data_IF_105335390418
#
_entry.id   IF_105335390418
#
_cell.length_a   1.000
_cell.length_b   1.000
_cell.length_c   1.000
_cell.angle_alpha   90.00
_cell.angle_beta   90.00
_cell.angle_gamma   90.00
#
_symmetry.space_group_name_H-M   'P 1'
#
loop_
_entity.id
_entity.type
_entity.pdbx_description
1 polymer ?
#
# COMPACT_ATOMS: atom_id res chain seq x y z
N UNK A 1 4.95 -13.91 28.02
CA UNK A 1 5.77 -13.42 27.23
C UNK A 1 6.31 -14.27 25.47
N UNK A 2 6.72 -14.53 25.66
CA UNK A 2 7.89 -15.07 24.82
C UNK A 2 7.00 -16.17 24.02
N UNK A 3 5.75 -17.15 24.86
CA UNK A 3 4.72 -17.58 23.98
C UNK A 3 3.68 -17.32 23.51
N UNK A 4 3.19 -16.03 24.10
CA UNK A 4 2.20 -15.29 24.10
C UNK A 4 2.61 -14.53 22.59
N UNK A 5 3.42 -14.15 22.33
CA UNK A 5 3.96 -13.54 21.13
C UNK A 5 4.20 -14.80 20.01
N UNK A 6 4.32 -16.10 20.22
CA UNK A 6 4.57 -16.91 18.99
C UNK A 6 2.95 -17.45 18.50
N UNK A 7 1.83 -17.45 20.14
CA UNK A 7 0.85 -17.92 19.99
C UNK A 7 0.03 -16.20 18.42
N UNK A 8 0.02 -15.67 19.05
CA UNK A 8 -0.58 -14.33 18.21
C UNK A 8 0.05 -14.61 16.83
N UNK A 9 1.67 -14.15 16.41
CA UNK A 9 2.27 -15.01 15.29
C UNK A 9 1.86 -15.45 14.49
N UNK A 10 1.42 -16.67 15.19
CA UNK A 10 1.25 -18.09 14.64
C UNK A 10 -1.14 -17.86 13.98
N UNK A 11 -1.74 -17.00 14.94
CA UNK A 11 -2.52 -16.27 14.65
C UNK A 11 -2.76 -15.59 13.00
N UNK A 12 -1.62 -14.58 12.93
CA UNK A 12 -1.39 -14.25 11.57
C UNK A 12 0.01 -13.60 11.58
N UNK A 13 0.46 -13.59 10.10
CA UNK A 13 1.82 -12.78 9.84
C UNK A 13 1.40 -11.27 9.65
N UNK A 14 0.10 -10.81 9.03
CA UNK A 14 -0.36 -9.42 9.04
C UNK A 14 -0.27 -8.60 10.31
N UNK A 15 0.56 -7.48 9.90
CA UNK A 15 0.97 -6.31 10.61
C UNK A 15 0.51 -4.88 10.35
N UNK A 16 0.17 -4.25 10.78
CA UNK A 16 -0.45 -3.03 10.19
C UNK A 16 0.20 -2.00 10.79
N UNK A 17 1.26 -2.16 12.21
CA UNK A 17 1.76 -1.47 12.39
C UNK A 17 3.07 -0.13 12.12
N UNK A 18 3.63 -1.43 11.11
CA UNK A 18 4.37 -0.95 9.98
C UNK A 18 3.83 0.35 9.43
N UNK A 19 2.80 0.30 8.47
CA UNK A 19 1.92 1.01 7.93
C UNK A 19 1.63 2.34 8.60
N UNK A 20 1.30 1.90 9.85
CA UNK A 20 0.67 3.48 10.93
C UNK A 20 2.09 4.04 10.11
N UNK A 21 3.10 3.41 11.09
CA UNK A 21 4.16 4.47 11.05
C UNK A 21 4.52 5.18 9.86
N UNK A 22 4.57 4.81 8.94
CA UNK A 22 5.01 4.69 7.23
C UNK A 22 4.11 6.59 7.61
N UNK A 23 2.95 5.97 7.89
CA UNK A 23 1.72 7.06 7.31
C UNK A 23 1.56 7.95 7.89
N UNK A 24 1.94 8.24 9.04
CA UNK A 24 2.78 8.60 9.97
C UNK A 24 3.70 9.76 9.49
N UNK A 25 5.08 9.20 9.17
CA UNK A 25 6.14 10.03 8.69
C UNK A 25 5.94 10.68 7.61
N UNK A 26 4.76 10.05 6.66
CA UNK A 26 4.49 10.87 5.07
C UNK A 26 3.71 12.00 5.79
N UNK A 27 2.76 12.01 6.66
CA UNK A 27 1.89 13.07 6.90
C UNK A 27 2.50 14.55 7.28
N UNK A 28 2.05 15.64 6.72
CA UNK A 28 2.81 17.11 7.08
C UNK A 28 2.33 17.30 8.31
N UNK A 29 3.20 17.68 8.96
CA UNK A 29 2.85 18.27 10.24
C UNK A 29 2.11 19.19 10.38
N UNK A 30 1.02 19.38 11.24
CA UNK A 30 -0.15 20.46 11.83
C UNK A 30 -1.65 20.10 10.59
N UNK A 31 -1.46 19.09 9.69
CA UNK A 31 -2.38 19.06 8.67
C UNK A 31 -3.25 17.61 9.27
N UNK A 32 -4.47 17.99 8.74
CA UNK A 32 -5.46 16.89 8.83
C UNK A 32 -6.55 17.29 10.38
N UNK A 33 -6.36 18.31 11.20
CA UNK A 33 -7.21 19.05 11.96
C UNK A 33 -8.09 18.85 11.67
N UNK A 34 -9.15 19.57 10.88
CA UNK A 34 -9.76 19.84 10.44
C UNK A 34 -11.06 18.69 11.04
N UNK A 35 -10.47 17.65 10.37
CA UNK A 35 -10.97 16.18 10.55
C UNK A 35 -11.32 15.89 12.40
N UNK A 36 -10.31 15.97 13.02
CA UNK A 36 -10.00 15.54 14.54
C UNK A 36 -11.29 17.20 15.18
N UNK A 37 -11.35 17.62 14.78
CA UNK A 37 -11.96 19.35 15.20
C UNK A 37 -13.86 19.10 14.52
N UNK A 38 -14.43 18.28 13.40
CA UNK A 38 -15.27 18.07 13.20
C UNK A 38 -16.45 17.86 14.20
N UNK A 39 -17.52 18.30 14.19
CA UNK A 39 -18.30 18.20 15.51
C UNK A 39 -19.10 16.41 14.71
N UNK A 40 -18.87 15.80 14.01
CA UNK A 40 -18.90 14.56 13.47
C UNK A 40 -17.78 13.93 13.85
N UNK A 41 -16.93 13.96 13.76
CA UNK A 41 -15.82 13.13 14.83
C UNK A 41 -15.75 13.49 15.85
N UNK A 42 -16.07 14.53 16.26
CA UNK A 42 -16.42 14.73 17.89
C UNK A 42 -17.72 14.10 18.61
N UNK A 43 -18.74 13.91 17.70
CA UNK A 43 -19.97 12.83 18.42
C UNK A 43 -19.39 11.53 18.21
N UNK A 44 -18.83 11.18 17.26
CA UNK A 44 -18.43 10.06 17.09
C UNK A 44 -17.39 9.38 18.46
N UNK A 45 -16.30 9.89 18.23
CA UNK A 45 -15.40 10.02 19.77
C UNK A 45 -15.47 9.84 21.13
N UNK A 46 -17.18 11.13 21.53
CA UNK A 46 -17.96 10.57 22.67
C UNK A 46 -18.77 9.27 22.66
N UNK A 47 -19.83 9.40 21.65
CA UNK A 47 -20.56 8.72 21.25
C UNK A 47 -20.07 7.01 21.44
N UNK A 48 -21.10 6.18 22.42
CA UNK A 48 -21.08 4.72 21.93
C UNK A 48 -21.56 4.31 21.11
N UNK A 49 -21.43 3.09 20.28
CA UNK A 49 -21.61 2.58 19.15
C UNK A 49 -22.21 3.29 17.90
N UNK A 50 -21.10 4.25 18.25
CA UNK A 50 -21.33 5.47 16.78
C UNK A 50 -20.38 4.96 15.40
N UNK A 51 -21.50 5.02 14.12
CA UNK A 51 -20.20 5.04 13.10
C UNK A 51 -20.20 6.47 12.44
N UNK A 52 -18.65 6.66 11.92
CA UNK A 52 -18.82 7.50 11.13
C UNK A 52 -17.58 7.15 10.14
N UNK A 53 -18.54 7.33 8.45
CA UNK A 53 -17.85 6.68 7.47
C UNK A 53 -17.72 8.21 6.77
N UNK A 54 -16.09 7.91 6.01
CA UNK A 54 -15.54 9.27 5.38
C UNK A 54 -15.10 8.50 4.09
N UNK A 55 -16.30 9.33 3.15
CA UNK A 55 -15.93 9.00 1.71
C UNK A 55 -15.29 10.26 1.25
N UNK A 56 -14.60 9.74 0.47
CA UNK A 56 -13.52 10.81 0.02
C UNK A 56 -13.12 10.35 -1.95
N UNK A 57 -12.48 11.52 -2.69
CA UNK A 57 -11.83 11.26 -4.21
C UNK A 57 -10.81 10.71 -4.07
N UNK A 58 -10.43 9.79 -4.74
CA UNK A 58 -8.82 9.61 -5.07
C UNK A 58 -7.89 10.74 -4.69
N UNK A 59 -6.69 10.23 -4.10
CA UNK A 59 -5.94 11.30 -3.52
C UNK A 59 -5.96 12.40 -2.84
N UNK A 60 -7.21 12.47 -2.20
CA UNK A 60 -7.68 13.39 -0.96
C UNK A 60 -7.06 13.70 0.53
N UNK A 61 -6.17 12.08 0.82
CA UNK A 61 -5.34 11.77 1.60
C UNK A 61 -6.51 11.18 2.75
N UNK A 62 -7.15 10.33 2.40
CA UNK A 62 -8.22 9.48 3.09
C UNK A 62 -6.85 8.51 4.24
N UNK A 63 -6.30 8.01 3.48
CA UNK A 63 -4.73 7.25 4.55
C UNK A 63 -4.31 7.87 5.66
N UNK A 64 -3.75 8.96 5.27
CA UNK A 64 -3.00 9.94 6.08
C UNK A 64 -4.13 10.43 7.42
N UNK A 65 -5.46 10.89 6.89
CA UNK A 65 -6.18 11.31 7.44
C UNK A 65 -6.33 10.25 8.74
N UNK A 66 -6.81 8.63 8.34
CA UNK A 66 -7.11 7.38 8.90
C UNK A 66 -6.04 6.99 10.21
N UNK A 67 -4.69 7.68 9.36
CA UNK A 67 -3.89 7.08 10.58
C UNK A 67 -3.68 8.32 11.20
N UNK A 68 -3.86 9.58 11.05
CA UNK A 68 -4.00 10.61 12.25
C UNK A 68 -4.87 9.95 13.12
N UNK A 69 -6.32 9.74 12.48
CA UNK A 69 -7.16 8.86 13.59
C UNK A 69 -6.78 8.18 14.87
N UNK A 70 -6.30 6.86 14.19
CA UNK A 70 -5.23 6.21 14.74
C UNK A 70 -4.35 6.59 15.65
N UNK A 71 -3.32 7.40 15.45
CA UNK A 71 -2.72 8.43 16.18
C UNK A 71 -3.28 8.75 17.20
N UNK A 72 -4.27 9.77 16.91
CA UNK A 72 -5.22 10.70 18.09
C UNK A 72 -5.85 9.58 18.74
N UNK A 73 -6.51 8.41 18.71
CA UNK A 73 -7.20 7.07 19.71
C UNK A 73 -6.12 6.61 20.67
N UNK A 74 -4.95 6.37 19.77
CA UNK A 74 -3.86 5.78 20.65
C UNK A 74 -3.38 6.64 21.51
N UNK A 75 -2.97 8.29 21.28
CA UNK A 75 -2.45 9.43 22.10
C UNK A 75 -3.18 9.32 22.92
N UNK A 76 -5.09 9.73 23.26
CA UNK A 76 -5.77 9.78 23.99
C UNK A 76 -5.95 8.75 24.92
N UNK A 77 -6.09 7.07 24.42
CA UNK A 77 -5.96 6.08 25.53
C UNK A 77 -5.03 5.24 25.86
N UNK A 78 -3.78 5.82 25.60
CA UNK A 78 -2.69 4.87 25.52
C UNK A 78 -2.56 4.45 26.99
N UNK A 79 -3.14 4.97 28.19
CA UNK A 79 -3.30 4.32 29.40
C UNK A 79 -4.10 3.79 29.95
N UNK A 80 -5.39 3.67 29.10
CA UNK A 80 -6.57 3.33 29.38
C UNK A 80 -6.96 1.27 29.00
N UNK A 81 -6.62 0.69 29.86
CA UNK A 81 -6.34 -0.77 29.44
C UNK A 81 -8.14 -1.66 28.73
N UNK A 82 -8.74 -0.29 29.45
CA UNK A 82 -10.33 -1.17 28.81
C UNK A 82 -10.87 -0.40 27.77
N UNK A 83 -9.83 0.20 26.62
CA UNK A 83 -9.91 0.96 25.64
C UNK A 83 -9.25 0.10 24.68
N UNK A 84 -10.16 -0.50 23.82
CA UNK A 84 -9.71 -1.45 22.87
C UNK A 84 -9.47 -0.70 21.00
N UNK A 85 -8.17 -0.57 20.58
CA UNK A 85 -7.96 0.05 19.63
C UNK A 85 -7.67 -1.04 17.92
N UNK A 86 -8.62 -1.16 16.87
CA UNK A 86 -7.78 -2.01 16.66
C UNK A 86 -8.00 -1.18 14.75
N UNK A 87 -7.13 -1.47 13.92
CA UNK A 87 -7.20 -0.99 12.71
C UNK A 87 -6.69 -1.48 11.05
N UNK A 88 -7.43 -1.28 10.34
CA UNK A 88 -6.73 -2.01 8.84
C UNK A 88 -6.62 -1.10 7.77
N UNK A 89 -5.55 -1.66 7.26
CA UNK A 89 -5.35 -0.58 5.45
C UNK A 89 -5.70 -1.43 4.47
N UNK A 90 -6.79 -1.21 4.02
CA UNK A 90 -7.04 -1.88 2.70
C UNK A 90 -6.08 -1.47 1.60
N UNK A 91 -5.35 -2.57 0.91
CA UNK A 91 -4.44 -2.41 -0.01
C UNK A 91 -5.15 -3.27 -1.05
N UNK A 92 -5.18 -2.98 -2.49
CA UNK A 92 -5.51 -3.46 -3.41
C UNK A 92 -4.41 -4.52 -3.87
N UNK A 93 -3.32 -4.68 -4.05
CA UNK A 93 -2.22 -5.44 -4.12
C UNK A 93 -2.24 -6.64 -3.27
N UNK A 94 -2.26 -6.62 -2.03
CA UNK A 94 -2.31 -7.46 -1.21
C UNK A 94 -3.77 -8.39 -1.01
N UNK A 95 -3.78 -8.76 -1.98
CA UNK A 95 -4.78 -9.81 -2.56
C UNK A 95 -5.27 -11.33 -2.15
N UNK A 96 -3.67 -11.79 -1.65
CA UNK A 96 -3.33 -13.13 -1.06
C UNK A 96 -3.66 -12.44 0.62
N UNK A 97 -3.08 -11.57 0.84
CA UNK A 97 -2.95 -11.18 2.38
C UNK A 97 -4.31 -10.82 2.95
N UNK A 98 -5.14 -9.70 2.07
CA UNK A 98 -6.64 -9.58 2.19
C UNK A 98 -7.49 -10.05 2.52
N UNK A 99 -7.81 -11.33 2.69
CA UNK A 99 -8.57 -12.54 2.44
C UNK A 99 -9.28 -12.11 4.16
N UNK A 100 -10.85 -12.43 4.12
CA UNK A 100 -11.69 -12.60 5.61
C UNK A 100 -10.89 -13.06 6.60
N UNK A 101 -10.78 -13.97 6.40
CA UNK A 101 -10.05 -14.89 7.82
C UNK A 101 -8.84 -13.91 8.58
N UNK A 102 -7.95 -13.58 7.12
CA UNK A 102 -6.72 -13.22 7.49
C UNK A 102 -7.08 -11.76 8.64
N UNK A 103 -7.94 -10.83 7.93
CA UNK A 103 -8.38 -9.47 8.25
C UNK A 103 -9.18 -9.80 10.16
N UNK A 104 -9.69 -10.83 9.72
CA UNK A 104 -10.40 -10.93 11.24
C UNK A 104 -9.10 -11.54 12.21
N UNK A 105 -8.50 -12.07 12.04
CA UNK A 105 -7.35 -12.98 12.68
C UNK A 105 -6.18 -11.29 12.93
N UNK A 106 -6.32 -10.62 12.39
CA UNK A 106 -5.23 -9.25 12.45
C UNK A 106 -5.55 -8.41 13.83
N UNK A 107 -7.64 -8.30 13.62
CA UNK A 107 -8.35 -7.46 14.56
C UNK A 107 -8.32 -8.16 16.01
N UNK A 108 -8.36 -9.35 15.70
CA UNK A 108 -7.69 -10.81 17.31
C UNK A 108 -6.72 -10.52 17.64
N UNK A 109 -5.70 -10.64 17.01
CA UNK A 109 -4.34 -10.17 17.05
C UNK A 109 -4.26 -8.57 17.92
N UNK A 110 -4.82 -7.67 17.41
CA UNK A 110 -4.47 -5.95 17.66
C UNK A 110 -4.97 -6.29 19.31
N UNK A 111 -6.58 -6.58 19.20
CA UNK A 111 -7.51 -6.71 20.30
C UNK A 111 -6.65 -7.40 21.83
N UNK A 112 -6.26 -8.72 21.37
CA UNK A 112 -5.52 -9.45 22.02
C UNK A 112 -4.14 -8.53 22.97
N UNK A 113 -3.37 -7.75 21.88
CA UNK A 113 -2.23 -7.28 22.35
C UNK A 113 -2.45 -6.37 23.15
N UNK A 114 -3.53 -5.64 23.14
CA UNK A 114 -3.73 -4.45 24.24
C UNK A 114 -4.55 -4.80 25.45
N UNK A 115 -4.28 -6.28 25.47
CA UNK A 115 -4.84 -7.03 27.14
C UNK A 115 -3.53 -7.54 27.97
N UNK A 116 -3.44 -7.22 29.26
CA UNK A 116 -2.37 -7.42 29.92
C UNK A 116 -1.93 -9.40 29.65
N UNK A 117 -2.80 -10.02 29.20
CA UNK A 117 -2.73 -11.69 28.95
C UNK A 117 -3.38 -11.52 28.13
N UNK A 118 -3.16 -13.28 27.33
CA UNK A 118 -3.66 -13.43 26.40
C UNK A 118 -4.85 -14.58 26.44
N UNK A 119 -5.82 -13.58 26.11
CA UNK A 119 -7.31 -14.54 26.02
C UNK A 119 -7.15 -15.86 26.11
N UNK A 120 -8.38 -16.26 26.96
CA UNK A 120 -8.51 -17.97 26.80
C UNK A 120 -8.93 -18.03 25.70
N UNK A 121 -9.87 -17.44 24.92
CA UNK A 121 -10.64 -17.34 23.81
C UNK A 121 -9.45 -18.05 22.36
N UNK A 122 -7.67 -16.97 22.45
CA UNK A 122 -7.16 -17.27 21.48
C UNK A 122 -6.12 -18.55 21.67
N UNK A 123 -6.00 -18.71 23.35
CA UNK A 123 -5.35 -19.80 23.23
C UNK A 123 -5.93 -21.17 23.35
N UNK A 124 -7.83 -21.46 23.45
CA UNK A 124 -7.91 -22.53 22.97
C UNK A 124 -8.20 -22.52 21.79
N UNK A 125 -8.38 -21.86 20.72
CA UNK A 125 -7.97 -21.56 19.33
C UNK A 125 -6.76 -21.99 18.33
N UNK A 126 -5.52 -21.74 19.78
CA UNK A 126 -4.26 -22.58 19.18
C UNK A 126 -4.10 -23.68 19.34
N UNK A 127 -4.58 -23.79 20.34
CA UNK A 127 -4.55 -25.67 21.36
C UNK A 127 -5.40 -26.10 20.01
N UNK A 128 -6.89 -25.73 19.97
CA UNK A 128 -6.95 -26.78 18.75
C UNK A 128 -6.99 -26.90 17.32
N UNK A 129 -6.10 -26.24 16.98
CA UNK A 129 -5.53 -25.60 15.34
C UNK A 129 -4.40 -26.50 14.95
N UNK A 130 -3.08 -25.98 16.09
CA UNK A 130 -1.83 -26.22 16.33
C UNK A 130 -1.48 -27.28 15.99
N UNK A 131 -2.56 -28.36 17.01
CA UNK A 131 -1.90 -29.95 16.76
C UNK A 131 -3.04 -30.56 15.87
N UNK A 132 -3.51 -30.18 15.14
CA UNK A 132 -4.04 -30.83 14.05
C UNK A 132 -3.98 -29.83 12.72
N UNK A 133 -2.80 -29.30 12.53
CA UNK A 133 -1.97 -28.41 11.64
C UNK A 133 -3.10 -27.99 10.84
N UNK A 134 -4.42 -27.23 11.26
CA UNK A 134 -4.90 -26.65 10.79
C UNK A 134 -5.01 -25.01 10.91
N UNK A 135 -6.22 -24.28 9.94
CA UNK A 135 -6.23 -22.98 10.59
C UNK A 135 -7.55 -22.31 11.22
N UNK A 136 -7.85 -21.46 12.17
CA UNK A 136 -9.19 -21.09 12.33
C UNK A 136 -10.13 -20.65 11.34
N UNK A 137 -11.17 -21.00 11.32
CA UNK A 137 -12.26 -20.78 10.15
C UNK A 137 -12.81 -19.01 10.34
N UNK A 138 -13.05 -18.53 9.72
CA UNK A 138 -13.91 -16.88 9.76
C UNK A 138 -14.87 -16.72 10.66
N UNK A 139 -15.57 -17.65 11.36
CA UNK A 139 -16.69 -18.30 12.22
C UNK A 139 -15.90 -18.46 13.66
N UNK A 140 -15.14 -19.03 13.63
CA UNK A 140 -14.62 -18.92 15.37
C UNK A 140 -13.76 -17.87 14.80
N UNK A 141 -12.86 -17.35 14.56
CA UNK A 141 -12.52 -16.03 14.51
C UNK A 141 -13.11 -14.33 15.22
N UNK A 142 -14.23 -14.71 14.41
CA UNK A 142 -16.11 -13.65 14.32
C UNK A 142 -16.17 -13.63 16.00
N UNK A 143 -16.46 -14.86 16.24
CA UNK A 143 -16.54 -15.23 17.73
C UNK A 143 -15.53 -14.91 18.73
N UNK A 144 -14.23 -15.38 18.45
CA UNK A 144 -13.61 -15.35 19.28
C UNK A 144 -13.20 -13.22 19.15
N UNK A 145 -13.42 -13.19 18.33
CA UNK A 145 -13.09 -11.33 18.10
C UNK A 145 -14.10 -10.85 19.05
N UNK A 146 -15.58 -10.96 18.88
CA UNK A 146 -16.89 -10.65 19.76
C UNK A 146 -16.37 -10.85 21.10
N UNK A 147 -16.15 -11.97 21.92
CA UNK A 147 -15.94 -12.23 22.83
C UNK A 147 -14.59 -11.32 23.92
N UNK A 148 -13.56 -11.21 22.66
CA UNK A 148 -12.41 -10.59 23.31
C UNK A 148 -12.86 -8.77 23.74
N UNK A 149 -13.41 -8.31 22.21
CA UNK A 149 -14.15 -6.98 22.28
C UNK A 149 -15.00 -6.71 23.32
N UNK A 150 -16.27 -7.84 23.82
CA UNK A 150 -16.61 -7.51 25.19
C UNK A 150 -16.10 -7.65 26.50
N UNK A 151 -14.34 -7.79 26.38
CA UNK A 151 -13.90 -7.64 27.35
C UNK A 151 -13.57 -6.02 27.69
N UNK A 152 -13.56 -5.13 26.78
CA UNK A 152 -12.92 -3.77 26.74
C UNK A 152 -14.82 -2.95 26.96
N UNK A 153 -14.40 -1.93 27.41
CA UNK A 153 -15.28 -0.99 27.92
C UNK A 153 -16.11 -0.52 26.96
N UNK A 154 -14.62 0.12 25.97
CA UNK A 154 -15.30 0.62 24.59
C UNK A 154 -14.18 0.20 23.50
N UNK A 155 -14.76 0.18 22.36
CA UNK A 155 -13.88 -0.71 21.39
C UNK A 155 -14.06 0.54 19.91
N UNK A 156 -12.55 0.80 19.36
CA UNK A 156 -12.86 1.90 18.42
C UNK A 156 -12.15 0.47 17.34
N UNK A 157 -12.81 0.72 16.15
CA UNK A 157 -12.60 -0.12 14.61
C UNK A 157 -12.16 0.81 13.83
N UNK A 158 -11.23 1.28 13.28
CA UNK A 158 -10.69 1.77 12.31
C UNK A 158 -10.58 1.12 10.80
N UNK A 159 -11.39 1.16 9.73
CA UNK A 159 -10.67 0.64 8.44
C UNK A 159 -10.62 1.71 7.61
N UNK A 160 -9.55 1.31 6.74
CA UNK A 160 -9.16 2.57 5.88
C UNK A 160 -9.48 1.64 4.00
N UNK A 161 -9.90 2.57 3.27
CA UNK A 161 -10.38 2.15 2.21
C UNK A 161 -10.70 0.67 1.91
N UNK A 162 -11.98 0.95 1.98
CA UNK A 162 -13.26 -0.20 1.76
C UNK A 162 -13.33 -0.12 0.62
N UNK A 163 -12.67 0.38 -0.13
CA UNK A 163 -13.21 0.30 -1.82
C UNK A 163 -11.57 -0.77 -2.68
N UNK A 164 -10.42 -0.25 -1.80
CA UNK A 164 -9.40 -1.48 -2.03
C UNK A 164 -9.18 -2.83 -1.56
N UNK A 165 -10.53 -3.34 -0.83
CA UNK A 165 -10.87 -4.95 -0.18
C UNK A 165 -11.29 -5.30 -1.56
N UNK A 166 -10.81 -6.55 -1.46
CA UNK A 166 -10.90 -7.15 -2.54
C UNK A 166 -12.70 -7.40 -3.09
N UNK A 167 -13.15 -7.12 -4.43
CA UNK A 167 -14.82 -7.54 -4.37
C UNK A 167 -15.02 -8.89 -4.80
N UNK A 168 -14.01 -9.62 -5.09
CA UNK A 168 -14.44 -11.54 -5.68
C UNK A 168 -14.45 -11.65 -4.37
N UNK A 169 -15.37 -13.02 -4.65
CA UNK A 169 -15.76 -13.93 -3.45
C UNK A 169 -17.20 -13.20 -2.45
N UNK A 170 -16.90 -11.58 -2.69
CA UNK A 170 -18.11 -10.88 -1.44
C UNK A 170 -16.91 -10.40 -0.18
N UNK A 171 -15.48 -10.16 -0.13
CA UNK A 171 -15.10 -10.35 0.94
C UNK A 171 -15.33 -9.01 1.79
N UNK A 172 -15.44 -7.80 1.01
CA UNK A 172 -15.85 -6.60 1.07
C UNK A 172 -17.02 -6.17 1.87
N UNK A 173 -17.86 -6.98 1.59
CA UNK A 173 -19.59 -7.14 1.92
C UNK A 173 -19.36 -7.77 3.10
N UNK A 174 -18.86 -9.18 3.33
CA UNK A 174 -18.77 -9.69 4.72
C UNK A 174 -17.51 -9.13 5.82
N UNK A 175 -16.63 -8.45 5.72
CA UNK A 175 -16.30 -7.30 6.15
C UNK A 175 -17.02 -6.10 6.61
N UNK A 176 -17.75 -5.59 6.29
CA UNK A 176 -18.82 -4.49 6.34
C UNK A 176 -19.52 -5.33 7.29
N UNK A 177 -20.32 -6.17 6.90
CA UNK A 177 -21.56 -6.87 8.16
C UNK A 177 -20.74 -7.15 9.43
N UNK A 178 -19.79 -8.06 9.16
CA UNK A 178 -19.23 -8.26 10.58
C UNK A 178 -18.71 -7.53 11.07
N UNK A 179 -18.58 -6.22 10.86
CA UNK A 179 -18.11 -4.94 11.81
C UNK A 179 -19.36 -4.55 12.14
N UNK A 180 -20.42 -4.17 11.08
CA UNK A 180 -21.66 -3.84 12.04
C UNK A 180 -22.59 -5.05 12.96
N UNK A 181 -21.61 -6.59 12.89
CA UNK A 181 -22.14 -7.32 13.20
C UNK A 181 -21.46 -7.39 15.38
N UNK A 182 -20.50 -6.60 14.99
CA UNK A 182 -19.52 -6.62 16.24
C UNK A 182 -20.08 -5.22 16.98
N UNK A 183 -20.60 -4.38 16.15
CA UNK A 183 -21.53 -2.75 16.77
C UNK A 183 -22.52 -3.12 17.10
N UNK A 184 -23.49 -4.04 16.57
CA UNK A 184 -24.99 -4.57 17.36
C UNK A 184 -24.40 -5.68 18.51
N UNK A 185 -23.73 -6.14 18.72
CA UNK A 185 -23.32 -7.51 20.17
C UNK A 185 -22.38 -6.60 20.82
N UNK A 186 -21.47 -5.95 20.57
CA UNK A 186 -20.39 -5.33 21.30
C UNK A 186 -20.41 -3.75 21.57
N UNK A 187 -21.18 -2.76 21.27
CA UNK A 187 -21.21 -1.72 21.43
C UNK A 187 -20.13 -1.40 20.50
N UNK A 188 -19.02 -1.68 19.45
CA UNK A 188 -17.78 -0.39 18.69
C UNK A 188 -18.28 0.52 18.00
N UNK A 189 -17.35 1.31 18.42
CA UNK A 189 -17.32 2.76 17.55
C UNK A 189 -16.37 2.26 16.34
N UNK A 190 -17.42 2.56 15.14
CA UNK A 190 -16.68 2.23 13.47
C UNK A 190 -16.02 3.54 13.07
N UNK A 191 -15.41 3.77 12.70
CA UNK A 191 -14.61 4.52 11.51
C UNK A 191 -14.21 4.09 10.17
N UNK A 192 -14.63 4.50 8.78
CA UNK A 192 -14.43 3.45 7.75
C UNK A 192 -14.10 5.01 6.62
N UNK A 193 -13.34 4.16 5.78
CA UNK A 193 -12.89 5.46 4.38
C UNK A 193 -13.41 4.54 3.57
N UNK A 194 -13.95 5.35 1.92
CA UNK A 194 -13.92 4.68 1.25
C UNK A 194 -13.89 5.81 -0.13
N UNK A 195 -13.69 5.36 -1.60
CA UNK A 195 -14.16 6.19 -2.31
C UNK A 195 -15.92 6.62 -2.81
N UNK A 196 -16.28 7.12 -3.34
CA UNK A 196 -17.71 7.22 -3.69
C UNK A 196 -18.33 6.26 -4.33
N UNK A 197 -18.41 4.91 -4.05
CA UNK A 197 -18.87 3.72 -4.88
C UNK A 197 -20.03 3.32 -4.44
N UNK A 198 -20.94 3.53 -5.00
CA UNK A 198 -22.40 3.20 -4.79
C UNK A 198 -23.00 2.10 -3.59
N UNK A 199 -21.89 1.01 -4.23
CA UNK A 199 -22.87 -0.11 -3.45
C UNK A 199 -21.87 -0.39 -1.80
N UNK A 200 -20.92 0.48 -1.83
CA UNK A 200 -20.28 0.57 -0.30
C UNK A 200 -21.07 1.69 0.58
N UNK A 201 -21.24 3.03 0.02
CA UNK A 201 -21.75 4.33 0.25
C UNK A 201 -23.31 3.50 0.87
N UNK A 202 -24.36 2.67 0.09
CA UNK A 202 -25.58 2.60 0.09
C UNK A 202 -25.64 1.67 1.43
N UNK A 203 -25.11 1.43 2.39
CA UNK A 203 -24.65 0.98 3.79
C UNK A 203 -24.58 1.52 4.48
N UNK A 204 -24.35 2.95 4.56
CA UNK A 204 -24.29 3.81 5.32
C UNK A 204 -24.71 4.93 5.50
N UNK A 205 -25.43 5.78 6.69
CA UNK A 205 -26.35 6.79 6.44
C UNK A 205 -25.87 7.68 6.91
N UNK A 206 -26.52 8.47 6.09
CA UNK A 206 -26.09 10.00 5.45
C UNK A 206 -25.70 10.64 6.81
N UNK A 207 -26.33 10.67 7.63
CA UNK A 207 -25.83 11.72 9.06
C UNK A 207 -24.63 11.19 9.50
N UNK A 208 -24.15 10.05 9.28
CA UNK A 208 -22.81 9.79 9.61
C UNK A 208 -21.83 9.53 8.83
N UNK A 209 -21.73 10.70 7.60
CA UNK A 209 -21.10 11.12 6.66
C UNK A 209 -20.11 12.42 7.40
N UNK A 210 -18.70 11.96 6.98
CA UNK A 210 -17.99 12.97 6.65
C UNK A 210 -17.07 13.52 5.68
N UNK A 211 -17.15 13.84 4.40
CA UNK A 211 -16.47 13.92 3.70
C UNK A 211 -14.95 14.59 3.42
N UNK A 212 -14.02 13.25 2.98
CA UNK A 212 -12.51 13.95 3.29
C UNK A 212 -12.07 14.37 1.54
N UNK A 213 -11.82 15.58 1.78
CA UNK A 213 -11.02 16.13 0.70
C UNK A 213 -9.98 17.22 1.35
N UNK A 214 -9.30 17.63 0.47
CA UNK A 214 -8.08 18.46 0.99
C UNK A 214 -8.49 19.64 1.21
N UNK A 215 -8.34 19.92 2.59
CA UNK A 215 -8.61 21.29 2.89
C UNK A 215 -7.67 22.27 2.55
N UNK A 216 -8.21 23.79 2.11
CA UNK A 216 -7.37 24.58 1.35
C UNK A 216 -6.02 25.01 2.74
N UNK A 217 -6.78 25.09 4.16
CA UNK A 217 -5.28 25.30 5.00
C UNK A 217 -4.28 24.55 5.20
N UNK A 218 -4.94 23.25 4.73
CA UNK A 218 -3.54 22.16 4.89
C UNK A 218 -2.93 21.95 3.38
N UNK A 219 -3.41 22.40 2.72
CA UNK A 219 -2.39 22.41 1.13
C UNK A 219 -1.83 23.62 1.35
N UNK A 220 -1.96 24.43 2.18
CA UNK A 220 -1.44 26.23 2.42
C UNK A 220 0.06 25.55 3.18
N UNK A 221 -0.62 25.12 4.26
CA UNK A 221 0.43 24.91 5.42
C UNK A 221 1.69 23.56 3.95
N UNK A 222 1.28 22.52 3.90
CA UNK A 222 1.96 21.52 3.15
C UNK A 222 3.28 22.67 2.02
N UNK A 223 2.19 23.61 1.28
CA UNK A 223 3.18 24.25 0.45
C UNK A 223 4.13 25.41 0.90
N UNK A 224 3.48 25.84 2.13
CA UNK A 224 4.42 26.99 2.81
C UNK A 224 5.80 26.30 3.64
N UNK A 225 5.88 24.68 3.93
CA UNK A 225 6.95 24.15 4.34
C UNK A 225 7.89 23.93 3.29
N UNK A 226 7.68 23.36 1.95
CA UNK A 226 8.36 22.86 0.95
C UNK A 226 9.18 24.27 0.64
N UNK A 227 7.81 25.00 0.25
CA UNK A 227 8.33 26.01 -0.39
C UNK A 227 9.61 26.88 0.61
N UNK A 228 9.53 27.36 1.99
CA UNK A 228 10.73 27.55 2.48
C UNK A 228 11.79 26.67 2.38
N UNK A 229 11.92 25.22 2.04
CA UNK A 229 13.45 24.35 1.97
C UNK A 229 13.40 24.68 0.16
N UNK A 230 12.91 25.37 -0.90
CA UNK A 230 12.77 25.32 -2.27
C UNK A 230 13.78 26.66 -2.69
N UNK A 231 14.51 26.50 -3.89
CA UNK A 231 15.03 27.81 -4.62
C UNK A 231 14.23 29.19 -4.33
N UNK A 232 15.29 30.30 -4.26
CA UNK A 232 15.03 31.47 -3.75
C UNK A 232 13.97 31.77 -5.05
N UNK A 233 13.91 31.01 -6.20
CA UNK A 233 13.01 31.89 -7.35
C UNK A 233 11.44 31.43 -6.53
N UNK A 234 11.58 30.14 -6.45
CA UNK A 234 9.78 29.90 -5.71
C UNK A 234 9.72 30.53 -4.58
N UNK A 235 10.56 30.78 -3.92
CA UNK A 235 10.08 31.24 -2.46
C UNK A 235 9.71 32.99 -2.78
N UNK A 236 10.28 33.72 -3.52
CA UNK A 236 10.04 35.09 -4.25
C UNK A 236 8.39 34.91 -5.07
N UNK A 237 8.05 33.63 -5.20
CA UNK A 237 6.76 33.39 -6.18
C UNK A 237 5.66 32.53 -4.99
N UNK A 238 6.11 32.68 -3.76
CA UNK A 238 5.38 32.17 -2.81
C UNK A 238 3.91 32.26 -3.20
N UNK A 239 3.30 33.62 -2.59
CA UNK A 239 2.04 33.85 -3.16
C UNK A 239 1.24 33.30 -3.95
N UNK A 240 1.82 33.56 -4.90
CA UNK A 240 1.37 32.77 -6.43
C UNK A 240 0.80 31.69 -6.43
N UNK A 241 2.33 30.95 -6.13
CA UNK A 241 2.61 29.49 -6.05
C UNK A 241 1.18 28.94 -5.19
N UNK A 242 1.37 29.37 -3.89
CA UNK A 242 0.40 28.92 -2.76
C UNK A 242 -1.48 29.10 -3.74
N UNK A 243 -1.54 30.41 -4.29
CA UNK A 243 -2.78 30.71 -4.26
C UNK A 243 -3.29 29.54 -5.87
N UNK A 244 -2.76 29.23 -6.92
CA UNK A 244 -2.61 28.40 -8.13
C UNK A 244 -3.08 27.27 -7.60
N UNK A 245 -1.77 26.77 -6.68
CA UNK A 245 -1.94 25.16 -6.23
C UNK A 245 -3.39 24.80 -5.40
N UNK A 246 -3.56 25.83 -4.36
CA UNK A 246 -4.91 25.47 -3.68
C UNK A 246 -6.37 25.78 -4.23
N UNK A 247 -6.07 26.67 -5.29
CA UNK A 247 -7.29 26.49 -6.06
C UNK A 247 -7.35 25.36 -7.12
N UNK A 248 -6.21 24.94 -7.91
CA UNK A 248 -6.18 23.73 -9.15
C UNK A 248 -6.52 22.19 -8.09
N UNK A 249 -6.18 22.03 -6.61
CA UNK A 249 -6.45 20.81 -6.19
C UNK A 249 -7.84 19.83 -6.25
N UNK A 250 -8.99 21.10 -5.96
CA UNK A 250 -10.27 20.95 -6.07
C UNK A 250 -10.43 19.64 -5.22
N UNK A 251 -9.98 19.60 -3.82
CA UNK A 251 -10.27 18.69 -3.22
C UNK A 251 -9.26 17.29 -3.07
N UNK A 252 -8.45 17.36 -4.13
CA UNK A 252 -7.08 16.27 -4.38
C UNK A 252 -5.70 16.40 -4.17
N UNK A 253 -5.09 16.55 -2.39
CA UNK A 253 -4.26 16.79 -2.20
C UNK A 253 -3.38 16.13 -2.93
N UNK A 254 -3.15 14.79 -3.35
CA UNK A 254 -2.17 14.33 -4.72
C UNK A 254 -1.74 15.25 -5.18
N UNK A 255 -2.70 16.27 -6.05
CA UNK A 255 -2.49 17.40 -7.02
C UNK A 255 -1.55 18.28 -6.41
N UNK A 256 -1.26 19.01 -5.04
CA UNK A 256 -0.87 19.68 -4.61
C UNK A 256 0.91 19.51 -4.62
N UNK A 257 1.43 18.15 -4.25
CA UNK A 257 2.36 17.41 -4.33
C UNK A 257 2.62 16.96 -5.78
N UNK A 258 1.75 16.90 -6.45
CA UNK A 258 2.74 16.67 -8.22
C UNK A 258 3.06 18.24 -8.84
N UNK A 259 1.95 18.97 -8.85
CA UNK A 259 1.99 20.50 -8.93
C UNK A 259 3.37 20.96 -8.45
N UNK A 260 3.64 21.07 -6.80
CA UNK A 260 4.73 21.73 -6.34
C UNK A 260 6.08 20.96 -7.06
N UNK A 261 6.64 19.80 -7.03
CA UNK A 261 7.53 18.83 -7.40
C UNK A 261 7.38 18.94 -8.92
N UNK A 262 6.50 19.64 -9.79
CA UNK A 262 6.62 19.85 -11.07
C UNK A 262 7.20 21.53 -10.96
N UNK A 263 6.65 22.78 -10.40
CA UNK A 263 7.59 23.97 -10.31
C UNK A 263 8.97 23.57 -9.56
N UNK A 264 9.22 22.60 -8.97
CA UNK A 264 10.60 22.55 -7.77
C UNK A 264 11.43 21.96 -8.76
N UNK A 265 11.34 21.40 -10.11
CA UNK A 265 12.17 20.78 -11.04
C UNK A 265 12.99 21.79 -11.93
N UNK A 266 12.01 23.05 -11.91
CA UNK A 266 12.12 24.27 -12.70
C UNK A 266 13.39 25.34 -12.33
N UNK A 267 14.64 25.18 -13.24
CA UNK A 267 15.82 26.05 -12.61
C UNK A 267 15.51 27.95 -12.89
N UNK A 268 14.57 27.85 -13.93
CA UNK A 268 14.69 29.32 -14.70
C UNK A 268 13.68 30.05 -13.93
N UNK A 269 13.54 30.79 -13.43
CA UNK A 269 12.34 31.26 -12.84
C UNK A 269 11.31 31.77 -13.92
N UNK A 270 11.69 32.11 -15.60
CA UNK A 270 10.59 32.35 -16.36
C UNK A 270 10.01 31.11 -16.60
N UNK A 271 10.72 29.81 -16.58
CA UNK A 271 10.12 28.56 -16.84
C UNK A 271 9.23 28.57 -15.86
N UNK A 272 9.54 28.44 -14.41
CA UNK A 272 8.82 28.39 -13.22
C UNK A 272 7.11 29.28 -13.25
N UNK A 273 7.41 30.48 -13.35
CA UNK A 273 6.23 31.29 -13.90
C UNK A 273 5.36 31.13 -15.28
N UNK A 274 6.02 30.40 -16.14
CA UNK A 274 5.31 29.85 -17.30
C UNK A 274 4.25 28.66 -16.92
N UNK A 275 4.82 27.28 -15.72
CA UNK A 275 4.13 26.67 -15.68
C UNK A 275 3.12 27.04 -14.25
N UNK A 276 3.16 27.92 -13.46
CA UNK A 276 2.18 28.49 -12.69
C UNK A 276 0.92 29.11 -13.89
N UNK A 277 1.77 29.76 -14.76
CA UNK A 277 0.30 30.18 -15.36
C UNK A 277 -0.33 28.75 -16.42
N UNK A 278 0.57 27.96 -16.91
CA UNK A 278 -0.39 26.91 -17.42
C UNK A 278 -1.15 25.95 -16.57
N UNK A 279 -0.48 26.01 -14.69
CA UNK A 279 -1.93 25.30 -14.01
C UNK A 279 -3.17 26.20 -13.95
N UNK A 280 -3.04 27.97 -13.85
CA UNK A 280 -4.11 28.20 -14.10
C UNK A 280 -5.34 28.15 -14.92
N UNK A 281 -4.58 27.89 -16.46
CA UNK A 281 -5.37 27.71 -17.24
C UNK A 281 -6.17 26.19 -17.47
N UNK A 282 -5.85 25.33 -16.28
CA UNK A 282 -5.86 23.98 -16.49
C UNK A 282 -7.46 23.86 -15.32
N UNK A 283 -7.25 24.96 -14.67
CA UNK A 283 -8.59 25.30 -13.84
C UNK A 283 -10.21 25.77 -14.13
N UNK A 284 -10.12 25.65 -15.49
CA UNK A 284 -11.13 25.83 -16.04
C UNK A 284 -12.08 24.83 -16.04
N UNK A 285 -13.39 25.00 -15.03
CA UNK A 285 -14.16 23.85 -15.63
C UNK A 285 -14.33 23.00 -13.87
N UNK A 286 -15.51 22.80 -13.57
CA UNK A 286 -15.70 22.09 -12.46
C UNK A 286 -16.79 20.61 -12.92
N UNK A 287 -16.64 19.36 -12.64
CA UNK A 287 -16.82 17.90 -12.64
C UNK A 287 -15.85 17.12 -12.50
N UNK A 288 -15.98 16.07 -12.21
CA UNK A 288 -15.61 14.52 -11.86
C UNK A 288 -14.62 13.95 -13.41
N UNK A 289 -15.09 14.26 -14.73
CA UNK A 289 -14.34 13.94 -15.58
C UNK A 289 -12.92 15.44 -16.25
N UNK A 290 -13.43 16.65 -15.64
CA UNK A 290 -12.15 17.40 -15.44
C UNK A 290 -11.29 16.98 -14.43
N UNK A 291 -11.52 16.61 -13.50
CA UNK A 291 -10.52 16.29 -12.09
C UNK A 291 -9.31 14.90 -12.72
N UNK A 292 -10.22 14.26 -13.62
CA UNK A 292 -9.77 13.06 -14.47
C UNK A 292 -8.64 13.51 -15.07
N UNK A 293 -9.15 14.39 -16.01
CA UNK A 293 -8.33 15.24 -17.26
C UNK A 293 -7.03 15.47 -16.50
N UNK A 294 -7.27 16.45 -15.60
CA UNK A 294 -6.66 17.03 -14.71
C UNK A 294 -5.13 16.39 -14.07
N UNK A 295 -5.91 15.49 -13.27
CA UNK A 295 -4.79 14.69 -12.98
C UNK A 295 -4.14 13.56 -13.99
N UNK A 296 -5.07 13.08 -15.18
CA UNK A 296 -3.87 12.87 -16.27
C UNK A 296 -2.80 13.60 -17.03
N UNK A 297 -3.33 14.52 -16.95
CA UNK A 297 -2.37 15.67 -17.59
C UNK A 297 -1.11 16.01 -16.77
N UNK A 298 -1.53 16.08 -15.27
CA UNK A 298 -0.15 16.28 -14.20
C UNK A 298 0.59 15.12 -14.18
N UNK A 299 -0.06 13.85 -14.34
CA UNK A 299 1.07 12.86 -14.49
C UNK A 299 2.07 12.63 -15.89
N UNK A 300 0.91 13.09 -17.14
CA UNK A 300 1.59 13.28 -18.31
C UNK A 300 2.60 14.01 -18.37
N UNK A 301 3.25 15.15 -17.78
CA UNK A 301 3.86 16.31 -17.49
C UNK A 301 5.23 15.23 -16.62
N UNK A 302 4.90 14.63 -15.96
CA UNK A 302 5.73 13.48 -14.86
C UNK A 302 6.15 12.99 -15.82
N UNK A 303 5.35 12.15 -16.50
CA UNK A 303 5.99 11.20 -17.68
C UNK A 303 6.99 12.07 -19.04
N UNK A 304 6.63 12.74 -19.15
CA UNK A 304 7.42 13.46 -20.11
C UNK A 304 8.76 13.92 -19.43
N UNK A 305 9.02 14.60 -18.12
CA UNK A 305 9.82 14.61 -17.75
C UNK A 305 11.43 13.16 -17.53
N UNK A 306 10.40 12.17 -16.97
CA UNK A 306 11.18 10.82 -17.17
C UNK A 306 11.48 10.62 -19.05
N UNK A 307 10.92 10.88 -19.55
CA UNK A 307 11.30 11.01 -20.91
C UNK A 307 12.18 11.85 -21.49
N UNK A 308 12.45 13.06 -21.29
CA UNK A 308 13.20 14.17 -20.89
C UNK A 308 14.64 13.63 -20.33
N UNK A 309 14.80 12.38 -19.53
CA UNK A 309 16.11 12.05 -19.09
C UNK A 309 17.13 12.00 -20.01
N UNK A 310 18.55 11.45 -19.41
CA UNK A 310 19.51 10.57 -20.72
C UNK A 310 19.01 9.32 -20.52
N UNK A 311 19.13 8.64 -21.37
CA UNK A 311 18.79 7.07 -22.05
C UNK A 311 18.71 6.36 -20.94
N UNK A 312 19.83 6.28 -20.43
CA UNK A 312 19.68 5.08 -18.98
C UNK A 312 18.91 5.96 -18.61
N UNK A 313 18.85 6.71 -17.80
CA UNK A 313 17.87 7.26 -16.57
C UNK A 313 16.65 6.95 -17.41
N UNK A 314 16.35 7.35 -18.58
CA UNK A 314 14.64 6.88 -18.47
C UNK A 314 14.34 5.36 -19.16
N UNK A 315 15.57 4.77 -19.52
CA UNK A 315 15.04 2.94 -19.36
C UNK A 315 14.55 2.60 -18.45
N UNK A 316 16.09 2.97 -17.23
CA UNK A 316 15.94 2.43 -15.98
C UNK A 316 14.80 2.79 -15.19
N UNK A 317 14.02 3.73 -15.19
CA UNK A 317 12.98 4.96 -14.53
C UNK A 317 11.57 3.61 -15.12
N UNK A 318 11.44 3.63 -16.58
CA UNK A 318 10.82 2.60 -17.12
C UNK A 318 10.57 1.28 -16.77
N UNK A 319 11.90 0.70 -16.66
CA UNK A 319 11.88 -1.21 -15.84
C UNK A 319 11.74 -0.90 -14.50
N UNK A 320 11.31 0.32 -13.77
CA UNK A 320 11.09 0.35 -12.49
C UNK A 320 9.78 0.37 -12.44
N UNK A 321 8.95 1.22 -13.45
CA UNK A 321 7.67 1.94 -13.16
C UNK A 321 6.88 0.55 -13.82
N UNK A 322 7.36 -0.36 -14.56
CA UNK A 322 6.48 -1.78 -15.02
C UNK A 322 7.00 -2.59 -14.16
N UNK A 323 7.90 -2.85 -13.39
CA UNK A 323 8.24 -3.87 -12.32
C UNK A 323 6.92 -3.56 -11.19
N UNK A 324 6.81 -2.49 -10.80
CA UNK A 324 6.06 -1.87 -9.46
C UNK A 324 4.65 -1.86 -10.01
N UNK A 325 4.52 -1.64 -11.44
CA UNK A 325 3.46 -1.81 -12.01
C UNK A 325 2.61 -3.15 -12.26
N UNK A 326 3.38 -4.14 -12.77
CA UNK A 326 2.89 -5.35 -13.33
C UNK A 326 3.30 -6.30 -12.05
N UNK A 327 3.70 -6.16 -11.14
CA UNK A 327 3.98 -7.28 -10.29
C UNK A 327 2.89 -7.48 -9.70
N UNK A 328 2.81 -9.36 -8.84
CA UNK A 328 1.98 -9.60 -8.58
C UNK A 328 1.50 -9.64 -7.05
N UNK A 329 1.80 -8.76 -6.52
CA UNK A 329 2.55 -8.81 -5.22
C UNK A 329 3.60 -7.70 -4.81
N UNK A 330 3.30 -6.76 -3.64
CA UNK A 330 4.21 -5.31 -3.58
C UNK A 330 5.64 -6.58 -3.14
N UNK A 331 6.79 -6.02 -3.94
CA UNK A 331 8.13 -6.30 -3.81
C UNK A 331 8.66 -5.71 -3.16
N UNK A 332 9.38 -6.03 -1.90
CA UNK A 332 10.69 -5.47 -1.29
C UNK A 332 11.50 -4.60 -2.27
N UNK A 333 12.39 -3.81 -1.56
CA UNK A 333 13.27 -3.00 -2.37
C UNK A 333 14.58 -3.51 -2.70
N UNK A 334 15.08 -4.75 -1.55
CA UNK A 334 16.28 -5.68 -2.86
C UNK A 334 15.26 -6.72 -3.31
N UNK A 335 14.23 -6.68 -3.83
CA UNK A 335 13.92 -7.98 -4.85
C UNK A 335 13.64 -7.04 -6.00
N UNK A 336 12.93 -6.02 -6.31
CA UNK A 336 13.36 -5.35 -7.32
C UNK A 336 14.71 -4.55 -7.80
N UNK A 337 15.79 -4.52 -6.85
CA UNK A 337 17.06 -4.52 -7.45
C UNK A 337 17.70 -5.86 -8.18
N UNK A 338 17.57 -6.83 -7.23
CA UNK A 338 18.12 -7.62 -7.91
C UNK A 338 17.46 -8.30 -9.57
N UNK A 339 15.88 -7.84 -9.49
CA UNK A 339 15.30 -7.54 -10.59
C UNK A 339 15.60 -7.21 -12.37
N UNK A 340 16.27 -6.13 -11.31
CA UNK A 340 16.71 -5.07 -12.34
C UNK A 340 18.15 -4.95 -12.60
N UNK A 341 19.14 -5.54 -11.88
CA UNK A 341 20.33 -5.78 -12.18
C UNK A 341 20.02 -7.09 -12.83
N UNK A 342 19.09 -8.30 -13.00
CA UNK A 342 19.76 -9.46 -14.09
C UNK A 342 19.13 -9.08 -15.35
N UNK A 343 20.12 -9.65 -16.17
CA UNK A 343 19.56 -9.51 -17.42
C UNK A 343 19.39 -10.87 -17.92
N UNK A 344 18.81 -10.84 -19.46
CA UNK A 344 18.65 -12.37 -19.77
C UNK A 344 20.00 -13.09 -20.36
N UNK A 345 19.59 -14.55 -20.14
CA UNK A 345 21.52 -15.52 -19.72
C UNK A 345 22.37 -15.58 -19.14
N UNK A 346 21.95 -14.78 -17.93
CA UNK A 346 22.88 -14.23 -16.93
C UNK A 346 23.16 -16.20 -16.04
N UNK A 347 23.83 -16.28 -15.76
CA UNK A 347 23.83 -17.72 -15.04
C UNK A 347 24.54 -17.68 -13.14
N UNK A 348 24.33 -16.29 -12.86
CA UNK A 348 24.74 -15.15 -11.42
C UNK A 348 23.96 -14.35 -11.64
N UNK A 349 24.17 -13.76 -10.25
CA UNK A 349 23.81 -12.29 -10.00
C UNK A 349 24.93 -11.83 -9.56
N UNK A 350 25.87 -10.58 -9.84
CA UNK A 350 26.86 -10.32 -9.40
C UNK A 350 26.44 -8.91 -8.55
N UNK A 351 26.52 -9.54 -7.07
CA UNK A 351 26.05 -8.02 -5.72
C UNK A 351 26.88 -6.73 -5.99
N UNK A 352 27.80 -6.72 -6.67
CA UNK A 352 28.59 -5.44 -6.75
C UNK A 352 27.65 -4.68 -8.15
N UNK A 353 27.02 -5.13 -8.86
CA UNK A 353 26.19 -4.26 -9.68
C UNK A 353 24.93 -4.20 -9.42
N UNK A 354 24.48 -4.22 -7.84
CA UNK A 354 22.72 -3.68 -7.66
C UNK A 354 22.77 -2.30 -7.62
N UNK A 355 22.19 -2.00 -8.39
CA UNK A 355 21.55 -0.50 -8.36
C UNK A 355 21.61 0.44 -6.93
N UNK A 356 22.24 1.04 -6.56
CA UNK A 356 21.34 2.04 -5.64
C UNK A 356 20.51 2.38 -5.25
N UNK A 357 19.07 2.43 -3.79
CA UNK A 357 17.90 2.53 -3.74
C UNK A 357 17.90 3.86 -3.82
N UNK A 358 18.53 5.01 -3.80
CA UNK A 358 18.59 6.62 -4.43
C UNK A 358 18.13 6.86 -5.99
N UNK A 359 19.20 6.09 -6.32
CA UNK A 359 18.37 6.00 -8.08
C UNK A 359 17.67 5.07 -8.37
N UNK A 360 16.87 4.20 -8.28
CA UNK A 360 16.27 3.64 -8.47
C UNK A 360 14.87 5.06 -8.36
N UNK A 361 14.90 5.05 -6.97
CA UNK A 361 13.75 6.37 -6.92
C UNK A 361 13.95 7.70 -7.41
N UNK A 362 15.32 7.92 -7.92
CA UNK A 362 15.23 9.39 -8.18
C UNK A 362 14.71 9.69 -9.74
N UNK A 363 15.32 8.28 -10.47
CA UNK A 363 14.88 9.03 -11.70
C UNK A 363 13.46 8.14 -12.31
N UNK A 364 12.77 7.79 -10.94
CA UNK A 364 10.96 7.95 -11.25
C UNK A 364 10.21 9.01 -10.65
N UNK A 365 11.19 9.97 -11.11
CA UNK A 365 10.69 11.67 -10.80
C UNK A 365 9.17 11.58 -9.73
N UNK A 366 9.58 11.20 -8.61
CA UNK A 366 7.99 11.45 -7.40
C UNK A 366 6.97 10.17 -7.85
N UNK A 367 7.20 9.55 -8.55
CA UNK A 367 5.85 8.29 -8.86
C UNK A 367 6.50 7.39 -7.89
N UNK A 368 7.70 7.05 -7.43
CA UNK A 368 7.63 5.47 -6.59
C UNK A 368 8.30 6.14 -5.56
N UNK A 369 7.90 5.62 -4.28
CA UNK A 369 7.54 5.60 -2.92
C UNK A 369 8.88 4.29 -1.97
N UNK A 370 9.11 4.29 -0.77
CA UNK A 370 9.85 3.49 -0.64
C UNK A 370 9.38 3.39 0.92
N UNK A 371 8.65 2.10 1.51
CA UNK A 371 7.83 2.07 3.17
C UNK A 371 9.33 1.78 3.89
N UNK A 372 9.87 2.69 4.26
CA UNK A 372 11.22 2.42 5.46
C UNK A 372 11.09 1.18 6.52
N UNK A 373 9.72 0.81 6.58
CA UNK A 373 9.33 0.13 7.82
C UNK A 373 9.36 -1.31 7.09
N UNK A 374 8.34 -1.65 5.84
CA UNK A 374 8.67 -2.75 5.56
C UNK A 374 9.26 -3.47 4.38
N UNK A 375 10.18 -2.06 4.05
CA UNK A 375 11.27 -1.84 3.33
C UNK A 375 10.65 -2.28 1.54
N UNK A 376 9.59 -2.27 1.44
CA UNK A 376 8.37 -2.31 0.59
C UNK A 376 8.57 -1.09 -0.41
N UNK A 377 8.73 -1.50 -1.78
CA UNK A 377 8.43 -0.24 -3.16
C UNK A 377 7.37 -0.26 -3.99
N UNK A 378 6.72 0.86 -3.61
CA UNK A 378 5.60 0.98 -4.74
C UNK A 378 5.47 2.77 -5.10
N UNK A 379 3.92 2.33 -6.04
CA UNK A 379 3.70 3.77 -6.69
C UNK A 379 3.65 4.73 -5.24
N UNK A 380 3.73 5.77 -5.64
CA UNK A 380 2.92 7.14 -4.36
C UNK A 380 1.42 6.86 -4.14
N UNK A 381 0.59 6.69 -5.14
CA UNK A 381 -0.80 6.36 -4.60
C UNK A 381 -1.13 5.18 -5.82
N UNK A 382 -2.33 4.87 -5.26
CA UNK A 382 -3.19 4.22 -6.32
C UNK A 382 -3.33 4.58 -7.80
N UNK A 383 -3.96 5.95 -7.79
CA UNK A 383 -4.13 6.64 -8.72
C UNK A 383 -2.44 6.44 -10.10
N UNK A 384 -1.66 6.42 -9.44
CA UNK A 384 -0.71 6.04 -9.98
C UNK A 384 -0.91 4.57 -10.68
N UNK A 385 -1.27 3.76 -10.16
CA UNK A 385 -1.60 2.70 -11.15
C UNK A 385 -3.09 2.44 -12.06
N UNK A 386 -3.82 3.08 -11.30
CA UNK A 386 -4.70 3.34 -12.76
C UNK A 386 -4.12 4.00 -14.25
N UNK A 387 -3.19 5.32 -13.78
CA UNK A 387 -2.68 6.05 -14.60
C UNK A 387 -1.78 4.57 -15.55
N UNK A 388 -1.17 3.75 -15.40
CA UNK A 388 -0.14 3.29 -15.94
C UNK A 388 -0.93 2.00 -16.10
N UNK A 389 -2.16 1.92 -16.37
CA UNK A 389 -2.47 0.73 -16.20
C UNK A 389 -2.92 0.12 -18.15
N UNK A 390 -2.08 -1.01 -18.31
CA UNK A 390 -2.00 -1.24 -19.76
C UNK A 390 -0.94 0.18 -20.85
N UNK A 391 -0.37 0.09 -19.70
CA UNK A 391 1.06 1.47 -20.89
C UNK A 391 2.10 0.43 -20.68
N UNK A 392 2.19 -0.85 -20.19
CA UNK A 392 3.64 -1.65 -20.50
C UNK A 392 3.18 -2.79 -20.98
N UNK A 393 3.02 -2.69 -22.50
CA UNK A 393 2.63 -4.21 -22.95
C UNK A 393 3.64 -5.27 -23.44
N UNK A 394 5.09 -4.88 -22.78
CA UNK A 394 5.68 -5.82 -22.89
C UNK A 394 6.04 -6.15 -21.26
N UNK A 395 5.77 -5.65 -20.81
CA UNK A 395 6.41 -5.93 -18.90
C UNK A 395 6.09 -7.42 -18.55
N UNK A 396 4.93 -8.34 -18.79
CA UNK A 396 5.00 -9.07 -18.66
C UNK A 396 5.73 -10.43 -18.85
N UNK A 397 5.90 -10.07 -20.10
CA UNK A 397 7.16 -10.96 -20.28
C UNK A 397 8.24 -10.45 -20.34
N UNK A 398 8.73 -9.55 -20.35
CA UNK A 398 10.29 -8.93 -19.57
C UNK A 398 10.46 -9.50 -17.64
N UNK A 399 9.35 -9.43 -17.12
CA UNK A 399 9.45 -10.07 -15.91
C UNK A 399 9.31 -10.97 -15.84
N UNK A 400 9.04 -12.18 -16.74
CA UNK A 400 8.69 -13.78 -16.92
C UNK A 400 10.27 -14.34 -17.29
N UNK A 401 11.02 -13.36 -18.60
CA UNK A 401 12.50 -13.56 -18.68
C UNK A 401 13.16 -13.68 -17.75
N UNK A 402 13.06 -12.84 -16.82
CA UNK A 402 14.01 -12.60 -15.52
C UNK A 402 13.61 -13.23 -14.68
N UNK A 403 12.38 -13.52 -13.83
CA UNK A 403 12.24 -14.62 -13.03
C UNK A 403 12.88 -15.53 -13.77
N UNK A 404 12.84 -16.55 -14.90
CA UNK A 404 12.84 -17.48 -15.48
C UNK A 404 14.66 -17.85 -15.26
N UNK A 405 15.28 -16.59 -15.89
CA UNK A 405 16.80 -16.25 -15.74
C UNK A 405 17.32 -16.61 -14.58
N UNK A 406 16.63 -15.74 -13.25
CA UNK A 406 16.93 -15.66 -11.97
C UNK A 406 17.02 -17.42 -11.42
N UNK A 407 15.75 -18.02 -11.82
CA UNK A 407 15.80 -19.44 -11.56
C UNK A 407 16.53 -20.61 -11.99
N UNK A 408 16.66 -20.20 -12.98
CA UNK A 408 18.26 -21.28 -13.68
C UNK A 408 19.61 -20.91 -13.34
N UNK A 409 19.69 -19.88 -12.43
CA UNK A 409 21.51 -19.22 -11.84
C UNK A 409 21.87 -20.69 -11.40
N UNK A 410 23.34 -21.15 -11.83
CA UNK A 410 24.08 -22.33 -11.23
C UNK A 410 23.97 -22.69 -9.75
N UNK A 411 23.77 -21.65 -8.65
CA UNK A 411 23.91 -22.26 -7.54
C UNK A 411 22.52 -23.10 -7.29
N UNK A 412 21.29 -23.24 -7.95
CA UNK A 412 20.00 -23.44 -8.28
C UNK A 412 20.24 -24.93 -8.62
N UNK A 413 21.23 -25.10 -9.92
CA UNK A 413 21.39 -26.50 -10.39
C UNK A 413 21.36 -27.41 -9.51
N UNK A 414 21.91 -27.62 -7.84
CA UNK A 414 22.01 -28.68 -6.84
C UNK A 414 21.15 -28.62 -6.75
N UNK A 415 19.86 -28.58 -6.95
CA UNK A 415 18.13 -28.72 -6.48
C UNK A 415 17.20 -28.44 -4.96
N UNK A 416 16.49 -29.12 -4.84
CA UNK A 416 15.56 -29.18 -3.44
C UNK A 416 16.91 -28.34 -2.20
N UNK A 417 16.72 -27.97 -1.01
CA UNK A 417 17.59 -27.84 -0.18
C UNK A 417 17.12 -28.86 0.56
N UNK A 418 17.93 -29.63 1.57
CA UNK A 418 17.46 -31.18 2.21
C UNK A 418 16.81 -30.64 3.59
N UNK A 419 17.27 -29.27 4.30
CA UNK A 419 16.80 -28.76 5.39
C UNK A 419 16.21 -27.61 5.47
N UNK A 420 15.12 -27.14 6.47
CA UNK A 420 14.87 -25.86 6.32
C UNK A 420 15.56 -24.90 6.45
N UNK A 421 15.96 -24.41 7.41
CA UNK A 421 17.59 -24.05 7.79
C UNK A 421 18.55 -23.79 5.90
N UNK A 422 18.84 -24.46 5.78
CA UNK A 422 19.58 -24.28 4.04
C UNK A 422 18.06 -23.62 3.23
N UNK A 423 17.09 -23.90 3.52
CA UNK A 423 16.17 -23.25 2.37
C UNK A 423 15.97 -21.83 2.79
N UNK A 424 15.32 -21.52 4.20
CA UNK A 424 15.41 -20.13 4.88
C UNK A 424 16.85 -19.45 4.45
N UNK A 425 18.20 -19.90 4.55
CA UNK A 425 19.26 -19.08 3.88
C UNK A 425 19.69 -19.01 2.34
N UNK A 426 19.08 -19.87 1.55
CA UNK A 426 18.88 -19.42 0.42
C UNK A 426 17.81 -18.60 0.25
N UNK A 427 16.39 -18.49 0.59
CA UNK A 427 15.73 -17.52 0.55
C UNK A 427 16.14 -16.14 0.80
N UNK A 428 16.58 -15.98 1.93
CA UNK A 428 17.67 -14.62 2.23
C UNK A 428 18.57 -14.24 1.34
N UNK A 429 19.92 -14.93 1.07
CA UNK A 429 21.04 -14.97 -0.20
C UNK A 429 20.26 -14.56 -1.65
N UNK A 430 19.11 -14.83 -1.67
CA UNK A 430 18.51 -14.90 -2.94
C UNK A 430 16.89 -13.82 -2.85
N UNK A 431 16.47 -12.52 -2.47
CA UNK A 431 15.27 -12.13 -1.66
C UNK A 431 14.45 -12.31 -3.25
N UNK A 432 14.70 -12.25 -4.55
CA UNK A 432 13.84 -12.19 -6.13
C UNK A 432 13.37 -13.86 -5.98
N UNK A 433 13.79 -15.03 -5.23
CA UNK A 433 13.63 -15.81 -5.74
C UNK A 433 12.03 -16.62 -5.27
N UNK A 434 11.71 -16.37 -4.45
CA UNK A 434 10.01 -16.66 -4.04
C UNK A 434 9.38 -16.19 -4.43
N UNK A 435 9.62 -14.39 -5.04
CA UNK A 435 8.44 -14.08 -6.16
C UNK A 435 8.36 -14.43 -7.38
N UNK A 436 9.96 -15.22 -7.68
CA UNK A 436 10.28 -15.58 -9.22
C UNK A 436 9.34 -17.29 -9.40
N UNK A 437 9.70 -17.72 -8.24
CA UNK A 437 9.13 -18.91 -8.41
C UNK A 437 7.81 -19.41 -8.16
N UNK A 438 7.01 -18.41 -7.39
CA UNK A 438 5.68 -18.17 -7.18
C UNK A 438 4.94 -17.12 -8.15
N UNK A 439 5.69 -16.53 -8.75
CA UNK A 439 4.97 -15.58 -10.11
C UNK A 439 4.87 -16.05 -11.13
N UNK A 440 6.67 -16.50 -11.87
CA UNK A 440 6.89 -16.46 -13.40
C UNK A 440 5.65 -17.28 -14.61
N UNK A 441 5.17 -17.92 -13.92
CA UNK A 441 4.20 -18.61 -14.57
C UNK A 441 2.73 -18.08 -14.03
N UNK A 442 2.64 -17.22 -13.78
CA UNK A 442 1.51 -16.18 -13.97
C UNK A 442 1.46 -14.79 -14.64
N UNK A 443 2.88 -14.39 -15.03
CA UNK A 443 2.97 -13.62 -15.66
C UNK A 443 3.34 -14.23 -17.21
N UNK A 444 3.97 -15.71 -17.69
CA UNK A 444 4.03 -16.35 -18.45
C UNK A 444 2.45 -16.31 -19.55
N UNK A 445 1.39 -16.54 -18.80
CA UNK A 445 0.23 -17.09 -19.03
C UNK A 445 -0.63 -15.22 -19.28
N UNK A 446 0.07 -14.19 -19.10
CA UNK A 446 -0.79 -12.72 -19.80
C UNK A 446 0.36 -12.57 -20.61
N UNK A 447 1.04 -13.59 -21.59
CA UNK A 447 2.25 -12.60 -22.96
C UNK A 447 1.86 -13.76 -24.14
N UNK A 448 1.99 -13.46 -25.32
CA UNK A 448 2.30 -13.82 -26.48
C UNK A 448 3.14 -14.84 -26.23
N UNK A 449 3.37 -16.13 -25.82
CA UNK A 449 5.17 -16.80 -25.87
C UNK A 449 5.73 -16.49 -27.50
N UNK A 450 6.77 -15.57 -27.22
CA UNK A 450 7.62 -15.99 -28.47
C UNK A 450 8.38 -16.96 -28.83
N UNK A 451 9.28 -17.61 -30.33
CA UNK A 451 10.26 -18.33 -29.97
C UNK A 451 11.57 -18.48 -29.25
N UNK A 452 12.29 -17.61 -28.78
CA UNK A 452 13.02 -17.53 -28.16
C UNK A 452 12.97 -17.51 -26.57
N UNK A 453 11.56 -17.35 -26.12
CA UNK A 453 10.82 -17.57 -24.56
C UNK A 453 10.82 -19.24 -24.95
N UNK A 454 10.37 -19.75 -25.78
CA UNK A 454 9.66 -21.24 -26.01
C UNK A 454 11.32 -21.95 -25.14
N UNK A 455 12.26 -21.58 -26.02
CA UNK A 455 13.19 -22.37 -25.75
C UNK A 455 13.97 -21.89 -24.31
N UNK A 456 13.90 -21.12 -23.43
CA UNK A 456 14.17 -20.53 -22.57
C UNK A 456 12.85 -21.17 -21.43
N UNK A 457 11.96 -21.43 -21.61
CA UNK A 457 10.56 -21.93 -21.21
C UNK A 457 11.37 -23.62 -20.98
N UNK A 458 11.74 -23.96 -21.99
CA UNK A 458 12.12 -25.25 -21.96
C UNK A 458 13.22 -25.92 -21.10
N UNK A 459 14.45 -24.94 -21.51
CA UNK A 459 15.28 -25.19 -20.82
C UNK A 459 15.10 -25.27 -19.04
N UNK A 460 14.53 -24.30 -18.72
CA UNK A 460 13.86 -24.40 -17.21
C UNK A 460 12.55 -25.67 -17.15
N UNK A 461 11.71 -25.64 -18.18
CA UNK A 461 11.02 -27.02 -17.32
C UNK A 461 11.48 -28.21 -18.20
N UNK A 462 12.58 -28.57 -18.63
CA UNK A 462 13.08 -29.93 -18.81
C UNK A 462 14.21 -29.70 -18.32
N UNK A 463 14.58 -29.09 -17.21
CA UNK A 463 15.47 -29.55 -15.76
C UNK A 463 14.87 -30.03 -14.87
N UNK A 464 14.95 -31.26 -14.22
CA UNK A 464 14.03 -31.65 -13.02
C UNK A 464 15.00 -31.13 -12.05
N UNK A 465 16.18 -30.70 -11.49
CA UNK A 465 16.55 -30.36 -10.36
C UNK A 465 16.13 -28.73 -10.45
N UNK A 466 16.00 -27.47 -11.26
CA UNK A 466 15.60 -26.26 -11.23
C UNK A 466 14.34 -26.70 -10.92
N UNK A 467 12.82 -27.29 -11.38
CA UNK A 467 11.75 -27.52 -10.98
C UNK A 467 11.82 -27.91 -9.50
N UNK A 468 12.15 -28.93 -8.96
CA UNK A 468 12.62 -29.22 -7.96
C UNK A 468 12.52 -28.66 -6.82
N UNK A 469 13.56 -27.57 -7.07
CA UNK A 469 14.41 -26.36 -6.48
C UNK A 469 13.39 -25.54 -6.29
N UNK A 470 13.21 -24.94 -7.19
CA UNK A 470 11.75 -23.57 -7.25
C UNK A 470 10.66 -24.16 -6.78
N UNK A 471 9.75 -25.33 -7.08
CA UNK A 471 8.66 -26.21 -6.42
C UNK A 471 9.02 -25.69 -4.50
N UNK A 472 10.38 -25.95 -4.33
CA UNK A 472 10.08 -26.52 -2.64
C UNK A 472 9.67 -24.88 -2.13
N UNK A 473 10.09 -23.56 -3.19
CA UNK A 473 9.25 -22.16 -2.65
C UNK A 473 7.58 -22.48 -2.81
N UNK A 474 6.96 -23.13 -3.35
CA UNK A 474 5.49 -23.11 -3.40
C UNK A 474 4.75 -24.45 -2.19
N UNK A 475 6.10 -24.68 -1.82
CA UNK A 475 5.07 -26.31 -0.85
C UNK A 475 5.09 -25.37 0.90
N UNK A 476 5.50 -23.53 0.78
CA UNK A 476 5.86 -22.85 1.91
C UNK A 476 4.28 -22.04 1.95
#
# INVERSE_FOLDING_TARGET
KEEQKRILEWLTPIDYASQQIDFIRRRQSGTGQWLLQSPEFQDWLRGDRKTLFCPGIPGSGKTILTATVVEHLTNQFHNDPKIGIAYIYCNFRRTEEQKLDNLFASLLRQLSEALPSLPDAVTELHQRHNTKRTRPSTDELSKALQHIAASFTRVFLVIDALDECQISAGCRAQLIGAAFDLQARCGVNLFMTSRFITEITNKFEKPSWLEIRAAQEDVERYLEDHIKQSSSAIQKMQKEIKAVISDAVDGMFLLARIYFDLLQSEIEPKKIRKAVQGLRKQVAGSGEKQRIEVLRLAYDDVIKRINDQERGRRDLANRVLSWITCTKRPLKTIELQHALTVDAGDSELNEDDLLQVEEIVAVCAGLVTIDEESAIIGLVHFTTQEYFQGKFPNAEQEITNICLTYLSFSKFQTGPCETDDKFEQRLQNNPLYDYAARNWGHHARQTAISPEEVDQFLMFLTSPTLIEASSQALLV
#
